data_IF_598793369797
#
_entry.id   IF_598793369797
#
_cell.length_a   1.000
_cell.length_b   1.000
_cell.length_c   1.000
_cell.angle_alpha   90.00
_cell.angle_beta   90.00
_cell.angle_gamma   90.00
#
_symmetry.space_group_name_H-M   'P 1'
#
loop_
_entity.id
_entity.type
_entity.pdbx_description
1 polymer ?
#
# COMPACT_ATOMS: atom_id res chain seq x y z
N UNK A 1 6.74 7.99 2.00
CA UNK A 1 5.49 8.86 2.02
C UNK A 1 5.04 8.30 3.31
N UNK A 2 4.58 9.73 4.22
CA UNK A 2 3.60 9.12 5.14
C UNK A 2 1.87 8.24 5.16
N UNK A 3 2.04 7.78 5.85
CA UNK A 3 0.64 7.46 6.32
C UNK A 3 -0.70 8.39 5.92
N UNK A 4 -0.66 9.58 6.76
CA UNK A 4 -1.87 10.30 6.53
C UNK A 4 -1.57 11.08 4.81
N UNK A 5 -0.20 11.02 4.18
CA UNK A 5 0.04 11.17 2.57
C UNK A 5 -0.93 10.04 1.87
N UNK A 6 -0.56 8.91 2.25
CA UNK A 6 -1.79 7.83 1.60
C UNK A 6 -2.69 7.67 1.88
N UNK A 7 -3.21 8.00 3.05
CA UNK A 7 -4.73 8.47 3.39
C UNK A 7 -5.64 9.33 2.71
N UNK A 8 -4.76 10.48 2.46
CA UNK A 8 -5.47 11.79 1.49
C UNK A 8 -5.40 11.04 0.35
N UNK A 9 -4.41 10.43 -0.40
CA UNK A 9 -4.99 9.83 -1.49
C UNK A 9 -5.62 9.28 -1.66
N UNK A 10 -5.93 8.20 -1.08
CA UNK A 10 -6.67 7.27 -0.45
C UNK A 10 -8.52 8.02 -0.90
N UNK A 11 -8.77 8.80 0.10
CA UNK A 11 -9.97 9.83 0.18
C UNK A 11 -9.91 10.11 -1.42
N UNK A 12 -8.80 10.62 -1.65
CA UNK A 12 -8.88 11.25 -3.33
C UNK A 12 -9.54 10.84 -4.40
N UNK A 13 -8.92 9.25 -4.08
CA UNK A 13 -9.93 8.13 -5.50
C UNK A 13 -11.12 8.31 -4.96
N UNK A 14 -11.83 8.00 -3.39
CA UNK A 14 -12.89 7.81 -3.64
C UNK A 14 -13.72 8.85 -3.59
N UNK A 15 -13.44 10.26 -4.70
CA UNK A 15 -13.64 11.65 -4.77
C UNK A 15 -14.12 12.62 -3.32
N UNK A 16 -13.52 11.88 -2.23
CA UNK A 16 -13.82 12.86 -1.27
C UNK A 16 -12.95 13.90 -0.64
N UNK A 17 -13.29 14.89 0.00
CA UNK A 17 -12.86 16.00 -0.41
C UNK A 17 -11.72 15.69 1.20
N UNK A 18 -10.72 16.82 1.55
CA UNK A 18 -9.58 16.73 2.54
C UNK A 18 -10.96 16.72 4.11
N UNK A 19 -12.24 17.81 4.05
CA UNK A 19 -12.58 17.31 5.05
C UNK A 19 -12.99 15.95 5.67
N UNK A 20 -13.45 14.72 4.82
CA UNK A 20 -13.70 13.61 4.80
C UNK A 20 -12.81 12.85 5.93
N UNK A 21 -11.99 13.42 6.26
CA UNK A 21 -10.79 12.47 7.44
C UNK A 21 -11.54 12.61 8.92
N UNK A 22 -12.08 13.73 8.88
CA UNK A 22 -12.88 13.90 10.07
C UNK A 22 -13.86 12.90 10.88
N UNK A 23 -14.16 12.38 9.36
CA UNK A 23 -15.32 11.36 9.73
C UNK A 23 -14.67 9.29 9.93
N UNK A 24 -13.37 9.47 9.95
CA UNK A 24 -12.97 8.50 9.88
C UNK A 24 -11.66 8.48 11.41
N UNK A 25 -12.09 7.10 12.30
CA UNK A 25 -11.34 7.24 12.98
C UNK A 25 -9.95 6.84 12.76
N UNK A 26 -9.28 7.70 13.43
CA UNK A 26 -7.26 7.39 13.14
C UNK A 26 -6.68 6.17 13.48
N UNK A 27 -6.89 5.53 14.82
CA UNK A 27 -6.92 4.39 14.91
C UNK A 27 -7.40 3.21 13.86
N UNK A 28 -8.49 3.01 13.57
CA UNK A 28 -8.79 2.51 12.56
C UNK A 28 -7.99 2.35 10.64
N UNK A 29 -7.91 3.74 10.68
CA UNK A 29 -7.26 3.90 9.49
C UNK A 29 -5.63 3.75 8.99
N UNK A 30 -5.61 3.44 10.61
CA UNK A 30 -3.62 3.62 11.05
C UNK A 30 -3.42 1.56 11.31
N UNK A 31 -4.79 1.13 11.57
CA UNK A 31 -4.60 -0.65 11.75
C UNK A 31 -4.60 -1.22 10.21
N UNK A 32 -6.38 -0.51 9.18
CA UNK A 32 -6.07 -1.02 8.20
C UNK A 32 -4.77 -0.32 7.25
N UNK A 33 -4.16 0.50 7.40
CA UNK A 33 -2.42 1.07 6.70
C UNK A 33 -1.74 -0.25 7.21
N UNK A 34 -1.25 -0.31 8.34
CA UNK A 34 -0.65 -1.63 9.11
C UNK A 34 -1.19 -3.00 8.55
N UNK A 35 -1.97 -2.90 8.76
CA UNK A 35 -2.51 -4.63 8.08
C UNK A 35 -2.07 -4.72 6.25
N UNK A 36 -2.49 -3.55 5.54
CA UNK A 36 -1.77 -3.48 3.64
C UNK A 36 -0.25 -3.72 4.04
N UNK A 37 0.62 -3.16 4.94
CA UNK A 37 2.12 -2.78 5.08
C UNK A 37 2.78 -4.32 5.14
N UNK A 38 1.81 -5.01 6.56
CA UNK A 38 2.04 -6.17 6.12
C UNK A 38 2.14 -7.40 5.06
N UNK A 39 0.89 -6.69 4.19
CA UNK A 39 0.95 -7.41 3.22
C UNK A 39 1.44 -7.54 2.01
N UNK A 40 2.16 -5.86 1.98
CA UNK A 40 3.41 -5.82 1.05
C UNK A 40 4.50 -6.23 1.22
N UNK A 41 4.92 -6.98 2.56
CA UNK A 41 6.17 -6.73 2.77
C UNK A 41 7.36 -6.95 2.18
N UNK A 42 6.68 -8.47 1.33
CA UNK A 42 7.44 -9.57 0.54
C UNK A 42 8.00 -8.92 -0.73
N UNK A 43 6.64 -8.15 -0.97
CA UNK A 43 6.82 -7.63 -3.05
C UNK A 43 8.13 -6.26 -2.79
N UNK A 44 7.75 -5.14 -1.43
CA UNK A 44 8.58 -4.22 -0.95
C UNK A 44 10.28 -5.10 -0.67
N UNK A 45 10.53 -6.44 -0.37
CA UNK A 45 11.67 -6.67 0.15
C UNK A 45 12.21 -7.15 -1.21
N UNK A 46 11.07 -7.62 -2.60
CA UNK A 46 11.90 -7.95 -3.76
C UNK A 46 12.25 -6.63 -4.40
N UNK A 47 11.59 -5.47 -4.06
CA UNK A 47 11.85 -4.54 -5.02
C UNK A 47 13.24 -3.72 -4.79
N UNK A 48 12.98 -4.06 -3.29
CA UNK A 48 14.60 -3.37 -2.43
C UNK A 48 15.90 -4.28 -3.06
N UNK A 49 15.34 -5.14 -3.04
CA UNK A 49 16.49 -6.53 -3.41
C UNK A 49 17.11 -6.55 -5.12
N UNK A 50 15.95 -5.99 -6.07
CA UNK A 50 16.24 -5.75 -7.37
C UNK A 50 16.99 -4.47 -7.47
N UNK A 51 16.72 -3.75 -6.59
CA UNK A 51 17.36 -2.29 -6.84
C UNK A 51 18.90 -2.09 -5.87
N UNK A 52 19.19 -3.95 -5.66
CA UNK A 52 20.18 -3.65 -4.69
C UNK A 52 20.44 -3.44 -3.54
N UNK A 53 19.28 -3.35 -2.71
CA UNK A 53 20.12 -2.95 -1.57
C UNK A 53 19.75 -4.16 -0.44
N UNK A 54 19.46 -4.29 0.58
CA UNK A 54 19.77 -5.46 1.65
C UNK A 54 17.55 -4.85 1.80
N UNK A 55 17.48 -6.33 2.40
CA UNK A 55 16.02 -6.69 2.64
C UNK A 55 15.73 -5.52 4.12
N UNK A 56 14.51 -4.93 4.01
CA UNK A 56 14.19 -3.72 5.43
C UNK A 56 13.84 -4.41 6.14
N UNK A 57 13.46 -3.60 7.09
CA UNK A 57 12.91 -4.48 8.17
C UNK A 57 11.45 -4.10 8.07
N UNK A 58 10.73 -4.92 9.14
CA UNK A 58 9.21 -5.00 9.04
C UNK A 58 8.35 -3.65 8.89
N UNK A 59 7.65 -3.36 7.70
CA UNK A 59 6.87 -2.20 7.98
C UNK A 59 5.72 -2.41 8.49
N UNK A 60 5.40 -1.10 9.40
CA UNK A 60 4.87 -0.26 10.39
C UNK A 60 4.73 0.68 10.80
N UNK A 61 3.81 1.41 11.25
CA UNK A 61 3.64 2.58 11.52
C UNK A 61 3.12 2.69 13.54
N UNK A 62 3.39 3.52 13.91
CA UNK A 62 2.93 4.01 15.08
C UNK A 62 1.98 4.61 14.88
N UNK A 63 1.93 5.66 14.09
CA UNK A 63 1.09 6.99 14.18
C UNK A 63 0.77 7.25 12.43
N UNK A 64 -0.72 8.09 12.16
CA UNK A 64 -0.17 8.30 10.27
C UNK A 64 0.42 9.47 10.05
N UNK A 65 1.13 9.65 10.87
CA UNK A 65 2.60 10.65 10.23
C UNK A 65 3.51 10.29 9.93
N UNK A 66 4.01 8.83 11.06
CA UNK A 66 5.19 8.29 10.66
C UNK A 66 5.25 7.78 8.92
N UNK A 67 6.51 7.69 8.35
CA UNK A 67 7.07 7.08 7.37
C UNK A 67 6.51 5.83 6.96
N UNK A 68 6.26 5.23 6.04
CA UNK A 68 5.62 3.70 5.87
C UNK A 68 7.29 3.40 5.25
N UNK A 69 7.95 3.62 5.13
CA UNK A 69 9.09 2.99 4.79
C UNK A 69 9.55 2.07 3.78
N UNK A 70 7.94 1.60 2.63
CA UNK A 70 7.89 1.42 1.49
C UNK A 70 8.42 1.80 0.06
N UNK A 71 8.74 1.20 -0.58
CA UNK A 71 9.38 1.64 -2.28
C UNK A 71 8.33 2.33 -2.40
N UNK A 72 9.00 3.53 -2.94
CA UNK A 72 7.78 4.58 -3.86
C UNK A 72 7.18 4.09 -4.78
N UNK A 73 7.24 2.90 -5.59
CA UNK A 73 6.16 2.26 -6.40
C UNK A 73 5.26 1.93 -5.18
N UNK A 74 5.60 0.85 -4.44
CA UNK A 74 4.40 0.31 -3.52
C UNK A 74 3.23 1.56 -2.86
N UNK A 75 4.40 2.22 -2.20
CA UNK A 75 3.49 4.21 -1.68
C UNK A 75 2.31 5.12 -2.50
N UNK A 76 3.26 4.79 -3.97
CA UNK A 76 2.12 5.19 -5.17
C UNK A 76 1.34 4.51 -6.00
N UNK A 77 1.50 3.38 -5.74
CA UNK A 77 1.32 2.42 -7.07
C UNK A 77 0.13 1.35 -6.54
N UNK A 78 0.17 1.08 -4.83
CA UNK A 78 -0.74 -0.24 -4.35
C UNK A 78 -1.50 0.61 -2.97
N UNK A 79 -0.48 1.13 -2.49
CA UNK A 79 -0.76 1.29 -0.64
C UNK A 79 -2.36 2.18 -0.61
N UNK A 80 -2.59 3.27 -1.95
CA UNK A 80 -3.44 4.45 -1.44
C UNK A 80 -4.94 3.40 -2.30
N UNK A 81 -4.76 2.26 -3.12
CA UNK A 81 -5.60 1.24 -3.91
C UNK A 81 -6.19 0.75 -2.89
N UNK A 82 -5.52 0.21 -1.75
CA UNK A 82 -5.62 -1.00 -1.14
C UNK A 82 -6.39 -0.53 0.45
N UNK A 83 -6.38 0.89 0.37
CA UNK A 83 -6.64 1.64 1.31
C UNK A 83 -8.31 2.18 1.12
N UNK A 84 -8.33 2.69 0.07
CA UNK A 84 -9.32 3.44 -0.42
C UNK A 84 -10.57 1.99 -0.31
N UNK A 85 -9.97 1.00 -1.12
CA UNK A 85 -10.73 -0.32 -0.79
C UNK A 85 -11.25 -0.35 0.50
N UNK A 86 -10.94 -0.61 1.41
CA UNK A 86 -11.11 -1.05 2.91
C UNK A 86 -11.98 -0.06 2.84
N UNK A 87 -11.57 1.66 3.00
CA UNK A 87 -12.38 2.77 3.40
C UNK A 87 -13.83 2.35 2.64
N UNK A 88 -13.99 2.10 1.44
CA UNK A 88 -14.98 1.84 1.09
C UNK A 88 -16.29 0.80 1.25
N UNK A 89 -14.93 -0.17 1.92
CA UNK A 89 -15.66 -1.21 2.41
C UNK A 89 -16.69 -1.05 3.97
N UNK A 90 -16.06 0.02 4.64
CA UNK A 90 -16.89 0.45 5.81
C UNK A 90 -17.58 1.32 5.95
N UNK A 91 -17.79 1.88 4.44
CA UNK A 91 -18.70 3.12 3.88
C UNK A 91 -19.72 1.84 3.38
N UNK A 92 -19.91 0.09 3.53
CA UNK A 92 -20.93 -0.39 2.69
C UNK A 92 -21.19 -0.31 1.11
N UNK A 93 -19.96 0.66 0.90
CA UNK A 93 -19.99 0.53 -0.66
C UNK A 93 -19.20 -0.83 -1.54
N UNK A 94 -19.55 -2.05 -1.34
CA UNK A 94 -18.98 -2.74 -2.10
C UNK A 94 -18.68 -3.35 -3.35
N UNK A 95 -19.54 -2.43 -4.18
CA UNK A 95 -18.99 -2.26 -5.80
C UNK A 95 -18.10 -1.43 -5.39
N UNK A 96 -17.66 -0.17 -5.15
CA UNK A 96 -16.40 0.59 -4.83
C UNK A 96 -14.96 0.03 -4.58
N UNK A 97 -14.90 -0.72 -3.00
CA UNK A 97 -14.15 -1.79 -2.78
C UNK A 97 -13.52 -2.38 -3.76
N UNK A 98 -14.79 -3.45 -4.02
CA UNK A 98 -14.08 -4.18 -5.48
C UNK A 98 -13.49 -4.25 -6.31
N UNK A 99 -13.70 -2.75 -7.01
CA UNK A 99 -12.88 -2.37 -7.75
C UNK A 99 -11.44 -1.95 -7.37
N UNK A 100 -11.26 -1.12 -6.49
CA UNK A 100 -10.23 -0.66 -5.88
C UNK A 100 -9.46 -2.40 -5.36
N UNK A 101 -9.47 -3.14 -4.71
CA UNK A 101 -8.97 -4.14 -4.42
C UNK A 101 -8.02 -4.62 -6.14
N UNK A 102 -9.42 -4.54 -7.00
CA UNK A 102 -8.77 -5.68 -8.01
C UNK A 102 -7.51 -4.43 -8.34
N UNK A 103 -7.64 -2.82 -8.99
CA UNK A 103 -6.61 -1.96 -8.80
C UNK A 103 -5.14 -2.43 -7.99
N UNK A 104 -5.65 -2.71 -7.00
CA UNK A 104 -4.54 -2.83 -5.63
C UNK A 104 -3.57 -4.13 -6.64
N UNK A 105 -4.20 -4.92 -6.59
CA UNK A 105 -4.18 -6.30 -6.71
C UNK A 105 -3.51 -6.61 -8.25
N UNK A 106 -4.19 -5.68 -9.32
CA UNK A 106 -3.38 -5.58 -10.64
C UNK A 106 -1.78 -4.68 -10.34
N UNK A 107 -1.57 -3.64 -9.42
CA UNK A 107 -0.44 -2.79 -9.30
C UNK A 107 0.35 -3.96 -8.41
N UNK A 108 0.38 -4.34 -7.21
CA UNK A 108 1.38 -5.67 -6.58
C UNK A 108 1.37 -6.50 -7.75
N UNK A 109 0.49 -7.13 -8.77
CA UNK A 109 1.21 -7.89 -9.46
C UNK A 109 2.25 -7.51 -10.42
N UNK A 110 1.57 -6.27 -10.98
CA UNK A 110 2.80 -5.57 -11.69
C UNK A 110 4.27 -5.21 -10.96
N UNK A 111 4.05 -4.93 -9.89
CA UNK A 111 5.72 -4.99 -9.32
C UNK A 111 6.23 -5.97 -8.84
N UNK A 112 5.56 -7.27 -9.03
CA UNK A 112 5.99 -8.77 -8.67
C UNK A 112 6.60 -9.29 -9.71
N UNK A 113 5.89 -8.60 -11.19
CA UNK A 113 6.34 -9.22 -12.43
C UNK A 113 7.84 -9.29 -12.46
N UNK A 114 9.20 -10.24 -12.17
CA UNK A 114 10.24 -10.95 -11.97
C UNK A 114 10.31 -9.46 -13.02
N UNK A 115 12.22 -9.24 -12.59
CA UNK A 115 13.25 -8.87 -13.78
C UNK A 115 13.83 -10.36 -13.61
N UNK A 116 14.15 -10.65 -15.24
CA UNK A 116 15.06 -11.78 -15.38
C UNK A 116 16.03 -11.16 -15.00
N UNK A 117 16.47 -12.11 -14.10
CA UNK A 117 18.07 -12.03 -13.25
C UNK A 117 18.60 -13.55 -13.86
N UNK A 118 19.74 -13.26 -14.66
CA UNK A 118 20.67 -14.31 -15.49
C UNK A 118 21.11 -15.43 -14.27
N UNK A 119 20.65 -16.68 -14.13
CA UNK A 119 20.88 -17.48 -13.42
C UNK A 119 22.65 -18.05 -13.74
N UNK A 120 23.17 -18.46 -12.72
CA UNK A 120 24.50 -18.41 -12.71
C UNK A 120 24.33 -20.29 -12.58
N UNK A 121 24.66 -21.18 -13.46
CA UNK A 121 24.76 -22.34 -13.15
C UNK A 121 26.16 -22.76 -12.40
N UNK A 122 26.07 -23.48 -11.24
CA UNK A 122 26.79 -24.02 -10.33
C UNK A 122 27.08 -25.22 -10.42
N UNK A 123 28.58 -25.37 -11.44
CA UNK A 123 28.48 -26.86 -11.58
C UNK A 123 29.86 -27.12 -10.73
#
# INVERSE_FOLDING_TARGET
>A
MTGRAVFRAALGLLGEGSAAVADYEEEAVLAMLNATLCEVQDVNNGLRLAAGLARGQALALDTLDGETGAQGELERGALPFALAARLALTDEETTLAAYYNALYVEQVNALTRGRVCPVRDVY
#
